data_IF_595602280823
#
_entry.id   IF_595602280823
#
_cell.length_a   1.000
_cell.length_b   1.000
_cell.length_c   1.000
_cell.angle_alpha   90.00
_cell.angle_beta   90.00
_cell.angle_gamma   90.00
#
_symmetry.space_group_name_H-M   'P 1'
#
loop_
_entity.id
_entity.type
_entity.pdbx_description
1 polymer ?
#
# COMPACT_ATOMS: atom_id res chain seq x y z
N UNK A 1 20.43 13.29 2.18
CA UNK A 1 19.26 13.22 3.58
C UNK A 1 19.20 11.77 4.05
N UNK A 2 18.87 11.04 2.96
CA UNK A 2 18.23 9.19 3.15
C UNK A 2 19.97 8.33 3.84
N UNK A 3 20.81 9.07 3.27
CA UNK A 3 21.80 8.57 3.07
C UNK A 3 22.79 8.48 5.29
N UNK A 4 22.62 9.39 5.82
CA UNK A 4 23.02 9.97 6.99
C UNK A 4 22.32 9.30 7.85
N UNK A 5 20.85 8.75 8.01
CA UNK A 5 20.10 8.68 8.74
C UNK A 5 20.46 6.97 8.96
N UNK A 6 20.38 6.33 7.46
CA UNK A 6 20.72 4.70 7.54
C UNK A 6 21.83 4.29 8.22
N UNK A 7 23.40 5.65 7.98
CA UNK A 7 24.32 5.13 8.65
C UNK A 7 24.41 4.89 9.66
N UNK A 8 23.72 6.18 10.66
CA UNK A 8 23.39 6.16 12.02
C UNK A 8 23.04 5.11 12.62
N UNK A 9 21.54 4.52 12.01
CA UNK A 9 21.31 3.01 12.27
C UNK A 9 22.38 1.98 12.17
N UNK A 10 22.52 1.53 11.10
CA UNK A 10 23.98 0.32 11.28
C UNK A 10 24.92 0.90 11.89
N UNK A 11 25.68 1.92 12.34
CA UNK A 11 26.37 1.92 13.17
C UNK A 11 25.94 1.52 14.64
N UNK A 12 24.65 2.24 14.86
CA UNK A 12 23.93 1.42 16.24
C UNK A 12 23.50 0.43 15.97
N UNK A 13 23.19 -0.53 14.85
CA UNK A 13 23.72 -1.83 14.76
C UNK A 13 24.90 -2.56 14.97
N UNK A 14 26.05 -2.36 14.58
CA UNK A 14 27.04 -2.66 15.14
C UNK A 14 27.62 -2.25 16.56
N UNK A 15 27.31 -1.06 17.26
CA UNK A 15 27.41 -0.42 18.47
C UNK A 15 26.90 -1.40 19.77
N UNK A 16 27.37 -1.91 21.01
CA UNK A 16 26.92 -2.95 21.80
C UNK A 16 26.43 -2.06 22.79
N UNK A 17 27.37 -0.85 23.37
CA UNK A 17 26.77 -0.10 24.24
C UNK A 17 25.39 1.05 23.88
N UNK A 18 25.11 1.11 22.84
CA UNK A 18 24.00 1.38 22.45
C UNK A 18 22.88 0.44 23.14
N UNK A 19 22.58 -0.62 22.60
CA UNK A 19 22.08 -1.81 22.99
C UNK A 19 21.89 -1.97 24.81
N UNK A 20 23.03 -1.53 25.28
CA UNK A 20 22.86 -1.99 26.75
C UNK A 20 21.98 -0.49 27.34
N UNK A 21 22.33 0.43 26.83
CA UNK A 21 21.30 1.52 26.76
C UNK A 21 19.65 1.35 26.71
N UNK A 22 19.47 0.43 25.88
CA UNK A 22 17.78 0.38 25.03
C UNK A 22 17.66 -0.69 26.25
N UNK A 23 18.61 -1.41 26.70
CA UNK A 23 17.95 -2.85 27.33
C UNK A 23 17.80 -2.44 28.72
N UNK A 24 18.60 -1.59 29.09
CA UNK A 24 18.15 -0.59 30.90
C UNK A 24 16.79 -0.13 30.33
N UNK A 25 16.44 1.08 29.64
CA UNK A 25 15.42 1.79 29.77
C UNK A 25 14.38 0.49 29.42
N UNK A 26 14.49 -0.53 28.27
CA UNK A 26 13.53 -1.35 28.18
C UNK A 26 13.11 -2.52 29.83
N UNK A 27 13.89 -2.85 30.71
CA UNK A 27 13.67 -3.36 31.69
C UNK A 27 13.09 -2.61 32.85
N UNK A 28 13.16 -0.94 32.47
CA UNK A 28 13.02 -0.32 33.94
C UNK A 28 11.13 -0.02 33.11
N UNK A 29 10.92 -0.23 32.13
CA UNK A 29 9.80 -0.19 31.52
C UNK A 29 8.55 -1.21 31.82
N UNK A 30 9.62 -2.27 32.12
CA UNK A 30 8.87 -3.95 32.46
C UNK A 30 8.68 -4.06 33.76
N UNK A 31 9.82 -2.99 34.41
CA UNK A 31 8.69 -3.04 36.12
C UNK A 31 8.02 -2.00 36.50
N UNK A 32 7.82 -0.89 35.33
CA UNK A 32 6.55 -0.12 35.54
C UNK A 32 4.98 -0.79 35.00
N UNK A 33 5.38 -1.61 33.99
CA UNK A 33 4.26 -2.30 33.72
C UNK A 33 3.85 -3.91 34.97
N UNK A 34 4.26 -3.88 35.74
CA UNK A 34 4.51 -5.28 36.86
C UNK A 34 5.29 -6.69 36.65
N UNK A 35 6.00 -6.11 35.98
CA UNK A 35 7.00 -7.41 35.12
C UNK A 35 8.07 -7.02 35.69
N UNK A 36 8.58 -8.14 36.90
CA UNK A 36 9.57 -8.11 37.56
C UNK A 36 10.70 -7.88 36.88
N UNK A 37 10.88 -8.96 35.89
CA UNK A 37 12.15 -9.42 34.74
C UNK A 37 11.36 -9.45 33.43
N UNK A 38 12.21 -8.80 32.43
CA UNK A 38 12.75 -9.37 30.70
C UNK A 38 13.10 -11.11 30.98
N UNK A 39 12.18 -11.75 31.02
CA UNK A 39 12.72 -12.88 30.82
C UNK A 39 12.36 -13.52 28.91
N UNK A 40 13.22 -14.45 28.64
CA UNK A 40 12.83 -15.21 27.54
C UNK A 40 11.94 -16.18 27.25
N UNK A 41 10.90 -16.11 26.33
CA UNK A 41 9.93 -16.54 25.72
C UNK A 41 10.68 -17.72 26.03
N UNK A 42 9.94 -18.85 26.32
CA UNK A 42 10.11 -20.67 25.11
C UNK A 42 10.54 -20.46 23.75
N UNK A 43 11.17 -20.03 23.36
CA UNK A 43 11.36 -20.17 21.58
C UNK A 43 12.86 -20.31 21.48
N UNK A 44 13.17 -20.75 20.18
CA UNK A 44 14.04 -21.84 19.76
C UNK A 44 15.58 -21.08 19.29
N UNK A 45 15.83 -19.96 19.49
CA UNK A 45 17.31 -18.91 19.94
C UNK A 45 18.23 -19.46 20.51
N UNK A 46 18.77 -19.82 20.28
CA UNK A 46 20.09 -20.28 21.33
C UNK A 46 20.26 -19.32 22.03
N UNK A 47 20.13 -18.85 22.76
CA UNK A 47 21.39 -17.45 23.79
C UNK A 47 21.33 -18.74 25.34
N UNK A 48 22.75 -17.81 26.20
CA UNK A 48 22.90 -18.35 27.60
C UNK A 48 22.40 -17.09 28.63
N UNK A 49 21.50 -16.06 27.99
CA UNK A 49 21.17 -15.11 28.86
C UNK A 49 19.99 -14.46 28.09
N UNK A 50 19.22 -13.78 29.14
CA UNK A 50 17.98 -13.32 28.68
C UNK A 50 18.57 -11.84 27.58
N UNK A 51 19.84 -11.31 28.38
CA UNK A 51 20.14 -9.86 27.43
C UNK A 51 20.49 -10.50 26.02
N UNK A 52 21.48 -11.50 25.72
CA UNK A 52 21.67 -11.99 24.72
C UNK A 52 20.41 -12.49 23.75
N UNK A 53 19.15 -13.07 24.61
CA UNK A 53 18.21 -13.13 23.35
C UNK A 53 17.27 -12.07 23.01
N UNK A 54 17.11 -11.05 23.74
CA UNK A 54 16.64 -9.47 23.18
C UNK A 54 17.40 -9.29 21.90
N UNK A 55 18.76 -9.18 22.30
CA UNK A 55 19.98 -8.29 21.20
C UNK A 55 19.43 -9.04 19.96
N UNK A 56 19.56 -10.66 19.90
CA UNK A 56 19.16 -11.37 18.97
C UNK A 56 17.60 -11.52 18.53
N UNK A 57 16.74 -11.83 19.07
CA UNK A 57 15.41 -11.98 18.70
C UNK A 57 14.31 -10.52 18.39
N UNK A 58 14.78 -9.54 18.83
CA UNK A 58 14.13 -8.27 19.09
C UNK A 58 15.09 -7.01 18.25
N UNK A 59 16.27 -6.87 18.84
CA UNK A 59 17.05 -5.58 18.83
C UNK A 59 17.16 -5.78 17.14
N UNK A 60 18.29 -6.67 16.97
CA UNK A 60 19.05 -6.76 15.71
C UNK A 60 17.60 -6.74 14.73
N UNK A 61 16.73 -7.89 14.42
CA UNK A 61 15.90 -7.74 13.95
C UNK A 61 14.58 -6.64 13.55
N UNK A 62 14.65 -6.12 14.23
CA UNK A 62 14.07 -4.56 13.96
C UNK A 62 14.52 -3.49 13.78
N UNK A 63 15.91 -3.38 14.19
CA UNK A 63 17.32 -2.60 13.54
C UNK A 63 17.18 -3.14 11.44
N UNK A 64 17.21 -4.18 11.52
CA UNK A 64 17.00 -4.65 9.98
C UNK A 64 16.01 -4.71 9.11
N UNK A 65 15.14 -4.56 9.71
CA UNK A 65 13.76 -4.17 9.23
C UNK A 65 13.30 -2.79 9.19
N UNK A 66 13.64 -2.18 9.87
CA UNK A 66 13.93 -0.65 9.95
C UNK A 66 14.69 0.06 9.15
N UNK A 67 15.70 -0.90 8.03
CA UNK A 67 16.72 -0.63 7.55
C UNK A 67 16.14 -0.66 6.42
N UNK A 68 15.37 -2.42 6.39
CA UNK A 68 15.09 -2.52 4.94
C UNK A 68 13.32 -1.64 4.30
N UNK A 69 12.87 -1.01 5.47
CA UNK A 69 11.47 -0.11 5.53
C UNK A 69 12.41 1.22 4.92
N UNK A 70 13.51 1.67 5.28
CA UNK A 70 14.23 3.21 4.73
C UNK A 70 14.34 2.92 3.55
N UNK A 71 14.98 1.51 2.68
CA UNK A 71 15.34 1.02 1.57
C UNK A 71 14.62 0.58 0.29
N UNK A 72 13.23 -0.01 1.20
CA UNK A 72 12.06 0.25 0.42
C UNK A 72 11.33 1.66 0.09
N UNK A 73 11.48 2.34 1.07
CA UNK A 73 10.72 3.68 1.04
C UNK A 73 11.28 5.09 0.24
N UNK A 74 12.47 4.74 -0.15
CA UNK A 74 13.70 5.59 -0.31
C UNK A 74 14.26 4.91 -1.66
N UNK A 75 13.32 3.95 -2.78
CA UNK A 75 14.28 3.18 -3.36
C UNK A 75 14.10 4.12 -4.26
N UNK A 76 15.07 4.02 -5.54
CA UNK A 76 15.72 4.54 -6.63
C UNK A 76 14.38 4.94 -7.40
N UNK A 77 13.56 4.61 -7.25
CA UNK A 77 12.21 4.52 -8.14
C UNK A 77 11.47 6.27 -7.12
N UNK A 78 11.29 6.34 -5.81
CA UNK A 78 11.03 7.52 -5.07
C UNK A 78 11.96 8.22 -5.27
N UNK A 79 13.47 8.64 -5.30
CA UNK A 79 14.13 9.18 -5.59
C UNK A 79 14.09 9.80 -7.64
N UNK A 80 13.49 9.49 -8.37
CA UNK A 80 12.89 9.60 -9.53
C UNK A 80 12.41 10.73 -9.46
N UNK A 81 11.30 9.69 -8.72
CA UNK A 81 9.76 10.28 -8.33
C UNK A 81 10.24 11.75 -7.70
N UNK A 82 11.18 11.84 -6.25
CA UNK A 82 11.42 13.41 -5.85
C UNK A 82 11.89 14.04 -7.11
N UNK A 83 12.98 13.83 -7.82
CA UNK A 83 13.75 14.59 -8.47
C UNK A 83 12.77 15.37 -9.69
N UNK A 84 11.35 14.56 -10.10
CA UNK A 84 10.72 14.42 -11.33
C UNK A 84 9.80 16.16 -10.58
N UNK A 85 9.44 16.37 -9.21
CA UNK A 85 9.10 17.10 -8.31
C UNK A 85 9.70 18.78 -8.88
N UNK A 86 11.02 18.39 -9.29
CA UNK A 86 11.21 19.96 -9.76
C UNK A 86 10.30 20.27 -10.89
N UNK A 87 9.73 19.90 -11.60
CA UNK A 87 8.78 20.39 -12.75
C UNK A 87 8.13 21.23 -12.84
N UNK A 88 7.72 21.22 -11.24
CA UNK A 88 6.68 22.24 -10.56
C UNK A 88 7.23 23.52 -10.81
N UNK A 89 6.24 24.26 -11.22
CA UNK A 89 6.26 25.92 -11.58
C UNK A 89 7.29 26.65 -10.35
N UNK A 90 6.87 26.75 -8.92
CA UNK A 90 8.11 26.94 -8.24
C UNK A 90 9.12 26.60 -8.01
N UNK A 91 9.47 25.21 -8.94
CA UNK A 91 11.06 24.24 -8.29
C UNK A 91 11.61 24.49 -9.61
N UNK A 92 11.15 25.13 -10.56
CA UNK A 92 11.43 24.93 -12.05
C UNK A 92 13.18 25.51 -12.13
N UNK A 93 13.87 26.41 -10.94
CA UNK A 93 14.92 27.18 -11.19
C UNK A 93 15.63 25.90 -10.71
N UNK A 94 15.69 25.33 -9.96
CA UNK A 94 16.83 24.26 -9.51
C UNK A 94 16.66 23.18 -10.34
N UNK A 95 16.06 22.69 -11.87
CA UNK A 95 16.57 21.87 -12.48
C UNK A 95 17.02 22.10 -13.05
N UNK A 96 18.93 21.21 -13.22
CA UNK A 96 19.85 21.57 -14.02
C UNK A 96 19.71 20.21 -14.80
N UNK A 97 21.08 20.27 -15.73
CA UNK A 97 20.92 20.07 -17.32
C UNK A 97 21.19 18.14 -16.97
N UNK A 98 21.72 17.88 -15.86
CA UNK A 98 21.47 16.31 -15.61
C UNK A 98 20.29 15.96 -15.30
N UNK A 99 19.55 16.47 -14.43
CA UNK A 99 18.64 16.49 -13.57
C UNK A 99 17.46 16.25 -14.62
N UNK A 100 17.39 16.74 -15.78
CA UNK A 100 16.76 16.74 -16.82
C UNK A 100 17.09 15.93 -17.58
N UNK A 101 18.41 15.32 -17.72
CA UNK A 101 18.70 13.78 -18.57
C UNK A 101 17.90 13.12 -17.32
N UNK A 102 17.70 13.12 -16.48
CA UNK A 102 17.63 11.68 -15.49
C UNK A 102 16.20 11.71 -15.68
N UNK A 103 15.04 12.61 -15.48
CA UNK A 103 13.71 12.83 -15.81
C UNK A 103 13.21 12.40 -17.28
N UNK A 104 13.97 12.26 -17.69
CA UNK A 104 14.03 12.22 -19.60
C UNK A 104 14.24 10.71 -19.54
N UNK A 105 15.51 10.26 -19.04
CA UNK A 105 15.65 8.74 -18.96
C UNK A 105 14.52 7.63 -18.25
N UNK A 106 14.28 7.83 -17.61
CA UNK A 106 13.23 7.71 -16.68
C UNK A 106 11.66 7.65 -16.99
N UNK A 107 11.23 9.16 -17.14
CA UNK A 107 9.84 8.86 -18.47
C UNK A 107 9.69 9.06 -19.78
N UNK A 108 10.97 8.09 -20.20
CA UNK A 108 10.99 8.73 -22.43
C UNK A 108 9.48 7.77 -22.71
N UNK A 109 9.82 6.68 -22.02
CA UNK A 109 8.44 5.14 -22.42
C UNK A 109 7.22 5.55 -22.46
N UNK A 110 6.62 6.61 -21.54
CA UNK A 110 5.04 6.89 -20.96
C UNK A 110 5.03 8.32 -21.88
N UNK A 111 5.95 8.99 -22.57
CA UNK A 111 6.26 10.38 -23.02
C UNK A 111 5.22 10.02 -24.17
N UNK A 112 4.48 11.26 -24.64
CA UNK A 112 3.80 11.06 -25.97
C UNK A 112 4.67 11.57 -27.35
N UNK A 113 5.54 12.32 -26.79
CA UNK A 113 6.16 12.60 -27.93
C UNK A 113 7.80 12.68 -27.38
N UNK A 114 8.58 11.97 -27.00
CA UNK A 114 9.93 12.05 -26.03
C UNK A 114 11.13 13.26 -27.14
N UNK A 115 10.99 12.77 -28.32
CA UNK A 115 12.06 13.62 -29.22
C UNK A 115 11.49 15.12 -28.61
N UNK A 116 10.28 15.63 -28.42
CA UNK A 116 10.01 17.07 -28.19
C UNK A 116 10.37 17.65 -26.41
N UNK A 117 10.82 16.75 -26.01
CA UNK A 117 10.78 16.86 -24.14
C UNK A 117 11.58 18.37 -23.86
N UNK A 118 12.96 17.95 -24.82
CA UNK A 118 13.96 18.99 -24.23
C UNK A 118 13.39 20.45 -24.52
N UNK A 119 13.30 20.84 -26.07
CA UNK A 119 12.50 22.09 -26.35
C UNK A 119 10.94 22.51 -25.27
N UNK A 120 10.30 21.46 -25.19
CA UNK A 120 9.17 21.77 -24.40
C UNK A 120 9.73 22.32 -22.70
N UNK A 121 10.78 21.48 -22.25
CA UNK A 121 11.40 22.15 -20.86
C UNK A 121 12.18 23.27 -20.95
N UNK A 122 12.94 23.57 -22.02
CA UNK A 122 13.10 25.05 -22.13
C UNK A 122 12.32 26.18 -22.19
N UNK A 123 11.30 25.76 -22.58
CA UNK A 123 9.89 26.79 -22.82
C UNK A 123 9.41 27.16 -21.27
N UNK A 124 9.10 25.62 -21.14
CA UNK A 124 8.32 25.84 -19.64
C UNK A 124 9.65 26.62 -18.69
N UNK A 125 10.83 26.09 -18.53
CA UNK A 125 11.36 26.83 -17.77
C UNK A 125 11.39 28.34 -17.81
N UNK A 126 11.25 29.02 -19.19
CA UNK A 126 11.57 29.91 -19.53
C UNK A 126 10.08 30.65 -19.05
N UNK A 127 8.89 30.31 -19.60
CA UNK A 127 7.55 30.36 -19.22
C UNK A 127 7.81 30.85 -17.47
N UNK A 128 7.96 29.97 -16.49
CA UNK A 128 7.50 30.04 -15.38
C UNK A 128 8.80 31.10 -14.71
N UNK A 129 9.65 31.02 -14.79
CA UNK A 129 11.02 31.70 -14.63
C UNK A 129 10.10 33.38 -14.45
N UNK A 130 9.33 33.89 -15.35
CA UNK A 130 8.35 34.93 -15.72
C UNK A 130 7.49 35.30 -14.85
N UNK A 131 7.02 34.39 -14.53
CA UNK A 131 5.50 34.48 -13.66
C UNK A 131 5.63 34.87 -12.62
N UNK A 132 4.86 35.70 -12.09
CA UNK A 132 4.80 36.44 -10.62
C UNK A 132 4.19 35.60 -9.84
N UNK A 133 3.14 34.49 -10.05
CA UNK A 133 2.45 33.54 -9.02
C UNK A 133 2.59 32.02 -9.66
N UNK A 134 3.15 31.55 -8.92
CA UNK A 134 4.08 30.13 -9.57
C UNK A 134 3.32 28.93 -8.54
N UNK A 135 2.76 28.05 -9.25
CA UNK A 135 1.74 27.01 -8.23
C UNK A 135 2.82 26.04 -7.63
N UNK A 136 2.90 25.52 -6.53
CA UNK A 136 3.33 24.66 -5.79
C UNK A 136 3.75 23.65 -5.61
N UNK A 137 1.78 23.51 -6.22
CA UNK A 137 1.68 22.24 -5.93
C UNK A 137 1.04 21.24 -7.38
N UNK A 138 0.98 19.48 -7.27
CA UNK A 138 1.00 19.16 -8.96
C UNK A 138 -0.31 19.10 -8.69
N UNK A 139 -1.46 19.52 -8.56
CA UNK A 139 -2.88 19.79 -8.70
C UNK A 139 -3.20 20.71 -9.28
N UNK A 140 -2.58 21.78 -8.41
CA UNK A 140 -2.97 23.55 -8.79
C UNK A 140 -1.87 23.84 -10.04
N UNK A 141 -1.04 22.76 -10.54
CA UNK A 141 -0.34 23.09 -11.59
C UNK A 141 -1.45 22.35 -12.70
N UNK A 142 -1.81 21.21 -12.35
CA UNK A 142 -2.65 20.25 -13.34
C UNK A 142 -3.65 21.30 -13.90
N UNK A 143 -4.34 22.05 -12.55
CA UNK A 143 -5.49 23.11 -12.63
C UNK A 143 -5.67 24.26 -13.64
N UNK A 144 -4.22 24.46 -13.54
CA UNK A 144 -3.91 25.71 -13.68
C UNK A 144 -4.14 26.16 -15.45
N UNK A 145 -4.78 26.61 -15.91
CA UNK A 145 -5.27 27.28 -17.65
C UNK A 145 -3.46 27.15 -18.55
N UNK A 146 -2.32 28.01 -17.75
CA UNK A 146 -1.22 28.93 -18.13
C UNK A 146 -0.15 27.55 -18.50
N UNK A 147 -0.94 26.15 -17.57
CA UNK A 147 0.12 24.72 -18.10
C UNK A 147 -0.84 24.11 -19.18
N UNK A 148 -0.72 24.91 -20.38
CA UNK A 148 -1.79 24.47 -21.49
C UNK A 148 -1.18 22.81 -21.83
N UNK A 149 -2.16 21.79 -22.16
CA UNK A 149 -2.06 20.54 -22.12
C UNK A 149 -1.48 20.22 -23.76
N UNK A 150 -1.85 21.26 -24.05
CA UNK A 150 -1.55 20.76 -25.73
C UNK A 150 -0.35 21.36 -26.12
N UNK A 151 0.28 22.15 -25.54
CA UNK A 151 1.99 23.52 -25.62
C UNK A 151 2.49 22.12 -25.04
N UNK A 152 2.48 21.68 -23.71
CA UNK A 152 3.23 21.08 -22.83
C UNK A 152 3.09 19.38 -22.66
N UNK A 153 2.81 18.61 -23.46
CA UNK A 153 1.88 17.24 -23.51
C UNK A 153 3.03 16.53 -22.70
N UNK A 154 4.31 16.24 -22.90
CA UNK A 154 5.45 15.43 -22.40
C UNK A 154 5.32 15.97 -20.88
N UNK A 155 5.72 17.48 -20.10
CA UNK A 155 5.68 17.76 -19.23
C UNK A 155 4.20 17.25 -18.52
N UNK A 156 3.33 17.95 -18.67
CA UNK A 156 1.95 17.42 -18.18
C UNK A 156 1.75 15.93 -18.14
N UNK A 157 2.01 15.31 -18.81
CA UNK A 157 1.74 13.52 -18.72
C UNK A 157 2.58 13.09 -17.73
N UNK A 158 3.84 13.22 -17.49
CA UNK A 158 5.02 13.32 -16.52
C UNK A 158 4.50 14.27 -15.11
N UNK A 159 4.00 14.99 -15.03
CA UNK A 159 3.28 15.47 -14.25
C UNK A 159 1.87 14.81 -13.74
N UNK A 160 1.24 14.28 -14.57
CA UNK A 160 0.10 13.15 -14.18
C UNK A 160 0.50 11.78 -13.69
N UNK A 161 1.77 11.45 -14.38
CA UNK A 161 2.64 10.52 -13.13
C UNK A 161 2.74 10.27 -11.93
N UNK A 162 3.41 11.74 -11.72
CA UNK A 162 3.65 12.42 -10.87
C UNK A 162 2.41 12.14 -9.89
N UNK A 163 1.26 12.76 -10.10
CA UNK A 163 0.24 12.77 -9.19
C UNK A 163 -0.10 11.31 -9.06
N UNK A 164 -0.06 10.29 -9.77
CA UNK A 164 -0.65 9.28 -9.49
C UNK A 164 0.56 8.42 -8.12
N UNK A 165 1.83 8.84 -8.56
CA UNK A 165 2.28 7.96 -7.47
C UNK A 165 2.51 8.78 -6.12
N UNK A 166 1.87 9.91 -6.16
CA UNK A 166 2.16 10.34 -4.72
C UNK A 166 1.24 10.34 -3.92
N UNK A 167 0.03 9.56 -4.60
CA UNK A 167 -1.31 9.05 -3.57
C UNK A 167 -0.87 8.24 -2.46
N UNK A 168 -0.02 7.80 -1.98
CA UNK A 168 0.72 6.51 -1.12
C UNK A 168 1.27 7.14 0.06
N UNK A 169 0.78 7.14 1.13
CA UNK A 169 0.82 6.21 2.08
C UNK A 169 -0.62 6.09 2.75
N UNK A 170 -1.28 6.62 2.97
CA UNK A 170 -2.48 7.00 3.78
C UNK A 170 -3.71 6.26 3.08
N UNK A 171 -3.87 6.36 1.92
CA UNK A 171 -4.88 5.76 1.24
C UNK A 171 -4.46 3.68 0.93
N UNK A 172 -3.04 3.76 1.11
CA UNK A 172 -3.10 2.46 1.46
C UNK A 172 -3.01 2.03 2.71
N UNK A 173 -2.67 2.32 3.97
CA UNK A 173 -3.20 2.52 5.18
C UNK A 173 -4.64 2.37 5.82
N UNK A 174 -5.19 2.96 5.09
CA UNK A 174 -6.44 2.93 4.91
C UNK A 174 -7.54 1.80 4.27
N UNK A 175 -7.06 1.37 3.13
CA UNK A 175 -7.11 0.55 2.17
C UNK A 175 -6.80 -0.91 3.22
N UNK A 176 -5.77 -0.87 3.72
CA UNK A 176 -5.11 -2.31 4.01
C UNK A 176 -6.02 -2.18 5.52
N UNK A 177 -6.47 -1.26 6.35
CA UNK A 177 -7.21 -1.27 7.91
C UNK A 177 -8.35 -1.66 7.01
N UNK A 178 -9.07 -1.53 5.47
CA UNK A 178 -10.51 -2.09 5.40
C UNK A 178 -9.77 -3.06 4.70
N UNK A 179 -8.83 -3.64 4.24
CA UNK A 179 -8.66 -5.25 4.12
C UNK A 179 -8.44 -6.10 5.40
N UNK A 180 -8.06 -5.39 6.63
CA UNK A 180 -8.30 -6.26 7.68
C UNK A 180 -9.80 -6.99 7.84
N UNK A 181 -10.61 -5.91 7.52
CA UNK A 181 -12.48 -6.27 7.74
C UNK A 181 -12.45 -7.09 6.78
N UNK A 182 -11.60 -7.45 5.70
CA UNK A 182 -12.05 -8.56 4.51
C UNK A 182 -10.92 -9.81 4.99
N UNK A 183 -9.65 -9.66 5.47
CA UNK A 183 -9.01 -10.48 6.40
C UNK A 183 -9.15 -10.68 8.09
N UNK A 184 -10.23 -11.42 8.14
CA UNK A 184 -10.34 -12.02 9.95
C UNK A 184 -8.99 -12.33 9.68
N UNK A 185 -8.68 -12.38 11.12
CA UNK A 185 -7.27 -12.88 11.19
C UNK A 185 -7.69 -14.52 12.52
N UNK A 186 -8.68 -14.80 12.24
CA UNK A 186 -9.01 -15.83 12.78
C UNK A 186 -8.96 -17.09 10.82
N UNK A 187 -9.16 -16.53 9.93
CA UNK A 187 -9.46 -17.20 8.71
C UNK A 187 -8.13 -18.07 8.32
N UNK A 188 -7.12 -18.36 8.24
CA UNK A 188 -6.16 -18.75 8.20
C UNK A 188 -6.52 -19.86 6.60
N UNK A 189 -7.28 -20.23 6.43
CA UNK A 189 -7.34 -20.99 5.14
C UNK A 189 -8.03 -20.26 3.65
N UNK A 190 -8.14 -19.18 3.65
CA UNK A 190 -8.57 -18.78 2.61
C UNK A 190 -7.85 -18.42 1.44
N UNK A 191 -8.14 -19.22 -0.07
CA UNK A 191 -7.37 -19.24 -0.72
C UNK A 191 -7.21 -18.01 -1.75
N UNK A 192 -6.36 -17.55 -2.33
CA UNK A 192 -5.82 -16.35 -3.23
C UNK A 192 -7.16 -16.04 -3.73
N UNK A 193 -7.73 -16.81 -4.68
CA UNK A 193 -8.91 -16.80 -5.64
C UNK A 193 -10.00 -16.44 -4.41
N UNK A 194 -10.15 -16.55 -3.51
CA UNK A 194 -11.63 -16.09 -2.87
C UNK A 194 -11.19 -14.44 -2.53
N UNK A 195 -10.39 -14.39 -2.09
CA UNK A 195 -9.79 -13.07 -1.38
C UNK A 195 -9.96 -12.44 -2.73
N UNK A 196 -9.40 -12.56 -3.58
CA UNK A 196 -9.34 -11.44 -4.91
C UNK A 196 -10.64 -10.77 -5.02
N UNK A 197 -11.68 -12.19 -4.96
CA UNK A 197 -13.12 -12.14 -5.84
C UNK A 197 -14.08 -11.43 -4.73
N UNK A 198 -13.46 -11.19 -3.19
CA UNK A 198 -14.00 -10.14 -2.16
C UNK A 198 -13.55 -9.25 -2.40
N UNK A 199 -12.21 -8.77 -2.47
CA UNK A 199 -11.72 -7.76 -2.99
C UNK A 199 -12.37 -6.87 -3.62
N UNK A 200 -12.57 -7.34 -5.25
CA UNK A 200 -13.33 -6.64 -6.49
C UNK A 200 -14.94 -6.66 -5.71
N UNK A 201 -15.80 -6.95 -5.20
CA UNK A 201 -17.12 -6.94 -4.51
C UNK A 201 -16.88 -5.89 -3.33
N UNK A 202 -15.60 -5.60 -2.84
CA UNK A 202 -15.16 -4.76 -1.86
C UNK A 202 -15.18 -2.83 -2.14
N UNK A 203 -14.35 -3.02 -3.90
CA UNK A 203 -14.14 -1.89 -4.70
C UNK A 203 -15.05 -1.47 -5.46
N UNK A 204 -16.16 -2.38 -6.13
CA UNK A 204 -17.11 -2.55 -6.73
C UNK A 204 -18.33 -2.46 -6.00
N UNK A 205 -18.68 -1.73 -5.09
CA UNK A 205 -20.08 -1.76 -4.65
C UNK A 205 -20.88 -0.92 -5.16
N UNK A 206 -20.76 0.02 -6.22
CA UNK A 206 -21.60 0.51 -7.19
C UNK A 206 -21.89 -0.36 -8.20
N UNK A 207 -21.80 -1.53 -8.46
CA UNK A 207 -22.30 -2.60 -9.78
C UNK A 207 -23.72 -3.08 -8.91
N UNK A 208 -24.59 -2.85 -9.52
CA UNK A 208 -26.17 -3.52 -9.39
C UNK A 208 -25.88 -4.79 -9.58
N UNK A 209 -25.97 -5.65 -9.03
CA UNK A 209 -25.96 -7.11 -9.06
C UNK A 209 -27.11 -7.89 -8.82
N UNK A 210 -27.86 -8.58 -9.92
CA UNK A 210 -28.45 -9.64 -9.72
C UNK A 210 -28.83 -10.61 -8.91
N UNK A 211 -29.05 -10.33 -7.77
CA UNK A 211 -28.95 -11.43 -6.86
C UNK A 211 -29.50 -13.10 -7.32
N UNK A 212 -30.82 -12.70 -8.27
CA UNK A 212 -31.68 -13.98 -8.25
C UNK A 212 -30.94 -14.83 -9.35
N UNK A 213 -29.66 -14.19 -10.61
CA UNK A 213 -29.58 -15.03 -11.43
C UNK A 213 -28.10 -15.48 -11.09
N UNK A 214 -27.21 -15.22 -10.11
CA UNK A 214 -26.49 -15.48 -9.29
C UNK A 214 -26.34 -16.61 -8.59
N UNK A 215 -27.72 -16.65 -7.92
CA UNK A 215 -28.39 -17.84 -6.72
C UNK A 215 -28.95 -18.88 -8.03
N UNK A 216 -29.14 -18.74 -9.35
CA UNK A 216 -29.19 -19.58 -10.29
C UNK A 216 -28.39 -20.22 -10.78
N UNK A 217 -26.98 -19.24 -10.88
CA UNK A 217 -26.01 -20.07 -11.67
C UNK A 217 -25.55 -21.17 -10.67
N UNK A 218 -25.24 -20.56 -9.44
CA UNK A 218 -24.80 -21.26 -8.53
C UNK A 218 -25.10 -22.68 -7.76
N UNK A 219 -26.24 -22.63 -7.78
CA UNK A 219 -27.40 -23.76 -8.09
C UNK A 219 -27.09 -24.50 -9.55
N UNK A 220 -26.90 -24.42 -10.26
CA UNK A 220 -26.17 -25.04 -11.69
C UNK A 220 -25.10 -25.49 -11.27
N UNK A 221 -24.02 -25.04 -10.74
CA UNK A 221 -22.99 -25.19 -10.86
C UNK A 221 -22.77 -26.27 -9.27
N UNK A 222 -23.37 -26.30 -8.03
CA UNK A 222 -23.30 -26.51 -6.98
C UNK A 222 -24.55 -27.78 -6.66
N UNK A 223 -25.09 -28.61 -7.93
CA UNK A 223 -26.19 -29.00 -7.22
C UNK A 223 -26.20 -29.94 -6.04
N UNK A 224 -25.30 -30.47 -5.73
CA UNK A 224 -25.40 -31.21 -4.24
C UNK A 224 -24.99 -29.81 -3.16
N UNK A 225 -24.99 -29.26 -3.18
CA UNK A 225 -25.38 -28.23 -2.06
C UNK A 225 -26.41 -27.67 -2.15
N UNK A 226 -27.60 -27.87 -2.76
CA UNK A 226 -28.75 -27.49 -3.66
C UNK A 226 -29.86 -28.38 -2.90
N UNK A 227 -29.77 -29.86 -1.90
CA UNK A 227 -30.05 -30.42 -1.99
C UNK A 227 -30.30 -30.88 -0.23
N UNK A 228 -31.37 -29.89 0.62
CA UNK A 228 -31.38 -30.98 1.76
C UNK A 228 -32.27 -31.93 1.57
N UNK A 229 -31.74 -33.06 2.31
CA UNK A 229 -32.28 -34.26 2.75
C UNK A 229 -32.89 -34.12 3.64
N UNK A 230 -34.16 -34.20 4.37
CA UNK A 230 -34.55 -33.88 5.35
C UNK A 230 -35.11 -34.91 6.14
N UNK A 231 -33.74 -35.15 7.61
CA UNK A 231 -33.64 -36.39 7.69
C UNK A 231 -35.14 -36.98 8.27
N UNK A 232 -36.34 -36.40 8.62
CA UNK A 232 -37.47 -37.30 9.31
C UNK A 232 -38.30 -37.50 8.57
N UNK A 233 -37.95 -37.45 7.21
CA UNK A 233 -39.00 -37.95 5.79
C UNK A 233 -38.29 -39.14 4.66
N UNK A 234 -38.54 -40.77 5.49
CA UNK A 234 -38.32 -41.92 4.30
C UNK A 234 -39.51 -42.03 3.67
N UNK A 235 -39.70 -41.24 2.47
CA UNK A 235 -40.09 -41.44 1.50
C UNK A 235 -40.96 -40.58 0.38
N UNK A 236 -40.39 -40.62 -0.60
CA UNK A 236 -40.44 -39.76 -1.74
C UNK A 236 -41.29 -38.52 -1.97
N UNK A 237 -40.57 -37.39 -2.62
CA UNK A 237 -40.67 -36.35 -3.85
C UNK A 237 -41.28 -35.26 -2.63
N UNK A 238 -40.85 -34.53 -1.95
CA UNK A 238 -41.04 -33.11 -1.89
C UNK A 238 -39.30 -32.16 -2.02
N UNK A 239 -38.62 -31.74 -3.40
CA UNK A 239 -37.74 -31.04 -3.62
C UNK A 239 -38.52 -29.48 -2.96
N UNK A 240 -38.01 -29.76 -1.69
CA UNK A 240 -38.35 -28.17 -0.58
C UNK A 240 -37.01 -27.51 -0.83
N UNK A 241 -37.68 -26.57 -2.23
CA UNK A 241 -36.51 -25.49 -3.09
C UNK A 241 -35.68 -24.88 -1.78
N UNK A 242 -34.60 -25.16 -1.55
CA UNK A 242 -33.79 -24.29 -0.88
C UNK A 242 -33.14 -23.09 -1.25
N UNK A 243 -33.26 -22.80 -2.79
CA UNK A 243 -33.60 -21.25 -3.14
C UNK A 243 -34.53 -20.10 -1.76
N UNK A 244 -35.36 -20.37 -1.22
CA UNK A 244 -35.59 -19.73 -0.32
C UNK A 244 -34.66 -19.28 0.71
N UNK A 245 -34.23 -20.65 1.31
CA UNK A 245 -33.42 -20.55 2.47
C UNK A 245 -31.88 -19.87 1.84
N UNK A 246 -31.65 -20.26 0.97
CA UNK A 246 -30.15 -20.16 0.10
C UNK A 246 -30.45 -18.25 -0.19
N UNK A 247 -31.10 -18.31 -0.84
CA UNK A 247 -31.69 -16.35 -0.99
C UNK A 247 -31.64 -15.77 0.07
N UNK A 248 -32.03 -15.90 1.51
CA UNK A 248 -32.33 -15.63 2.57
C UNK A 248 -30.66 -15.37 3.13
N UNK A 249 -30.29 -16.50 3.05
CA UNK A 249 -28.85 -16.58 4.31
C UNK A 249 -27.46 -16.05 3.28
N UNK A 250 -28.00 -16.15 1.98
CA UNK A 250 -26.76 -15.47 0.72
C UNK A 250 -27.53 -13.70 1.36
N UNK A 251 -28.25 -13.36 0.81
CA UNK A 251 -28.86 -12.13 1.11
C UNK A 251 -28.43 -11.45 2.55
N UNK A 252 -28.66 -12.07 3.40
CA UNK A 252 -28.25 -12.01 5.01
C UNK A 252 -26.52 -12.07 5.15
N UNK A 253 -25.52 -12.78 4.25
CA UNK A 253 -24.17 -12.96 4.41
C UNK A 253 -24.10 -12.01 4.22
N UNK A 254 -24.36 -11.69 2.60
CA UNK A 254 -23.42 -10.25 1.75
C UNK A 254 -23.84 -9.11 2.48
N UNK A 255 -25.27 -8.83 3.09
CA UNK A 255 -25.61 -7.42 3.42
C UNK A 255 -24.76 -7.18 4.92
N UNK A 256 -24.53 -8.21 5.80
CA UNK A 256 -23.83 -8.03 6.91
C UNK A 256 -22.14 -8.35 6.49
N UNK A 257 -22.11 -8.23 5.44
CA UNK A 257 -20.53 -7.60 5.03
C UNK A 257 -20.49 -6.74 4.46
N UNK A 258 -21.21 -6.18 4.16
CA UNK A 258 -21.00 -4.73 3.19
C UNK A 258 -21.82 -3.80 3.58
N UNK A 259 -22.09 -3.81 5.17
CA UNK A 259 -21.93 -2.47 6.21
C UNK A 259 -21.21 -2.46 7.39
#
# INVERSE_FOLDING_TARGET
MNGAVKQIIEETRKNEQEFDVVYSKASDMAVKAGVDELKMPRNNVPSTSDKKYFKRAIYLPYLDELIQELDMRFCQEAVSVVRALSILPSRVHLISQEMENYIYNYYNADMPSPETFRQEMRIWKSFWENQPDKPESITSTLTDVRACSTLFLNIMKVLFLLALTSVTSSSTERANSSFNLIKNDLRSTMKEDRLNALLLFYVHRDIKLDYDKIIDDYAVRNPRNMVLMNPLQSNHSLKMRIRQYFCVYFRFCVKVHLY
#
